data_IF_675648608048
#
_entry.id   IF_675648608048
#
_cell.length_a   1.000
_cell.length_b   1.000
_cell.length_c   1.000
_cell.angle_alpha   90.00
_cell.angle_beta   90.00
_cell.angle_gamma   90.00
#
_symmetry.space_group_name_H-M   'P 1'
#
loop_
_entity.id
_entity.type
_entity.pdbx_description
1 polymer ?
#
# COMPACT_ATOMS: atom_id res chain seq x y z
N UNK A 1 -9.78 2.04 -18.41
CA UNK A 1 -9.35 3.45 -18.11
C UNK A 1 -9.92 3.87 -19.48
N UNK A 2 -8.72 3.81 -20.47
CA UNK A 2 -9.48 4.50 -22.05
C UNK A 2 -10.42 3.94 -22.78
N UNK A 3 -10.56 2.70 -22.76
CA UNK A 3 -11.76 1.42 -23.32
C UNK A 3 -13.15 2.52 -22.65
N UNK A 4 -13.51 2.87 -21.38
CA UNK A 4 -14.43 3.28 -20.99
C UNK A 4 -14.68 5.28 -21.15
N UNK A 5 -13.52 5.90 -21.24
CA UNK A 5 -13.44 7.28 -22.11
C UNK A 5 -14.14 7.18 -23.26
N UNK A 6 -13.33 6.01 -24.36
CA UNK A 6 -13.66 5.76 -25.73
C UNK A 6 -15.52 5.54 -25.89
N UNK A 7 -16.42 4.63 -24.77
CA UNK A 7 -17.67 4.86 -24.72
C UNK A 7 -17.81 5.76 -23.86
N UNK A 8 -17.88 6.75 -23.78
CA UNK A 8 -18.11 7.94 -23.12
C UNK A 8 -18.32 8.44 -21.99
N UNK A 9 -17.88 7.42 -21.11
CA UNK A 9 -18.31 7.34 -19.60
C UNK A 9 -17.08 8.11 -18.82
N UNK A 10 -17.72 8.54 -17.74
CA UNK A 10 -16.76 9.57 -16.74
C UNK A 10 -15.76 8.27 -16.07
N UNK A 11 -14.26 8.59 -15.53
CA UNK A 11 -13.67 7.79 -14.90
C UNK A 11 -13.30 8.59 -13.88
N UNK A 12 -13.25 8.02 -12.66
CA UNK A 12 -12.44 8.30 -11.34
C UNK A 12 -11.22 7.87 -11.24
N UNK A 13 -9.75 8.57 -10.69
CA UNK A 13 -9.16 7.64 -10.86
C UNK A 13 -8.65 8.69 -9.80
N UNK A 14 -8.12 7.38 -8.19
CA UNK A 14 -7.21 7.98 -7.08
C UNK A 14 -6.04 7.29 -6.79
N UNK A 15 -4.79 8.17 -6.62
CA UNK A 15 -4.01 8.07 -6.56
C UNK A 15 -3.62 7.81 -5.04
N UNK A 16 -3.13 6.37 -4.23
CA UNK A 16 -3.19 6.41 -2.92
C UNK A 16 -1.41 6.44 -2.58
N UNK A 17 -0.94 6.86 -1.82
CA UNK A 17 0.33 7.04 -1.72
C UNK A 17 0.53 6.28 -0.09
N UNK A 18 1.54 5.71 0.08
CA UNK A 18 1.74 5.08 1.74
C UNK A 18 2.74 5.77 2.18
N UNK A 19 2.65 6.48 3.55
CA UNK A 19 3.57 7.06 4.29
C UNK A 19 4.71 6.41 4.83
N UNK A 20 5.83 6.14 3.94
CA UNK A 20 6.89 5.84 4.04
C UNK A 20 6.86 4.31 4.19
N UNK A 21 6.18 3.42 3.02
CA UNK A 21 5.48 2.40 2.82
C UNK A 21 6.40 1.23 3.02
N UNK A 22 7.62 1.24 3.03
CA UNK A 22 9.12 0.13 3.09
C UNK A 22 9.81 0.10 4.83
N UNK A 23 9.44 1.06 5.25
CA UNK A 23 9.80 1.65 7.13
C UNK A 23 8.73 1.61 7.83
N UNK A 24 7.48 1.29 7.11
CA UNK A 24 6.59 0.97 8.02
C UNK A 24 5.97 -0.40 8.69
N UNK A 25 6.31 -1.10 7.17
CA UNK A 25 6.12 -2.66 7.55
C UNK A 25 5.70 -3.70 8.84
N UNK A 26 4.86 -3.68 9.93
CA UNK A 26 5.14 -4.21 11.38
C UNK A 26 5.55 -5.43 10.90
N UNK A 27 7.00 -6.01 11.43
CA UNK A 27 7.43 -7.48 11.62
C UNK A 27 6.66 -8.59 12.17
N UNK A 28 5.61 -8.65 12.92
CA UNK A 28 4.67 -9.36 13.65
C UNK A 28 3.93 -9.63 12.47
N UNK A 29 2.81 -8.55 11.92
CA UNK A 29 1.96 -8.44 10.92
C UNK A 29 2.54 -9.36 9.62
N UNK A 30 3.65 -9.06 9.36
CA UNK A 30 4.12 -9.93 7.72
C UNK A 30 4.42 -11.19 8.37
N UNK A 31 4.71 -11.31 9.30
CA UNK A 31 4.82 -12.87 9.72
C UNK A 31 3.57 -13.67 9.74
N UNK A 32 2.52 -12.83 10.36
CA UNK A 32 1.17 -13.65 10.79
C UNK A 32 0.59 -13.77 9.07
N UNK A 33 1.24 -12.86 7.80
CA UNK A 33 0.68 -12.82 6.29
C UNK A 33 1.54 -13.89 5.92
N UNK A 34 2.65 -14.02 6.08
CA UNK A 34 3.44 -15.26 5.40
C UNK A 34 2.93 -16.55 6.08
N UNK A 35 2.73 -16.62 7.18
CA UNK A 35 2.23 -17.90 7.74
C UNK A 35 0.63 -18.29 6.68
N UNK A 36 -0.22 -17.32 7.42
CA UNK A 36 -1.46 -17.26 6.19
C UNK A 36 -1.31 -17.97 5.03
N UNK A 37 -0.32 -17.21 4.13
CA UNK A 37 -0.14 -17.57 3.15
C UNK A 37 0.41 -19.10 2.39
N UNK A 38 1.13 -19.73 3.80
CA UNK A 38 1.30 -21.09 3.55
C UNK A 38 3.08 -21.11 3.61
N UNK A 39 3.71 -20.24 3.58
CA UNK A 39 5.23 -20.71 4.24
C UNK A 39 5.59 -21.53 4.80
N UNK A 40 6.47 -21.83 5.20
CA UNK A 40 6.98 -23.03 6.47
C UNK A 40 7.25 -22.25 7.48
N UNK A 41 7.12 -22.86 8.75
CA UNK A 41 7.91 -21.79 10.02
C UNK A 41 9.39 -21.75 9.85
N UNK A 42 9.77 -22.78 9.15
CA UNK A 42 11.37 -22.45 8.91
C UNK A 42 11.93 -21.25 8.20
N UNK A 43 11.40 -21.05 7.07
CA UNK A 43 11.40 -19.99 6.62
C UNK A 43 10.69 -18.60 7.26
N UNK A 44 9.63 -18.53 7.90
CA UNK A 44 9.07 -17.59 8.62
C UNK A 44 9.72 -16.98 9.57
N UNK A 45 10.68 -18.35 10.55
CA UNK A 45 11.62 -18.17 11.58
C UNK A 45 12.81 -17.33 10.95
N UNK A 46 13.32 -17.87 9.99
CA UNK A 46 14.78 -17.15 9.12
C UNK A 46 14.30 -15.69 8.61
N UNK A 47 13.15 -15.55 8.43
CA UNK A 47 12.98 -14.36 7.93
C UNK A 47 12.48 -13.23 9.13
N UNK A 48 12.40 -13.58 10.51
CA UNK A 48 12.01 -12.69 11.34
C UNK A 48 12.96 -12.95 12.17
N UNK A 49 14.65 -14.01 11.95
CA UNK A 49 15.35 -13.74 12.77
C UNK A 49 16.11 -12.65 11.45
N UNK A 50 16.27 -12.48 10.64
CA UNK A 50 16.78 -11.54 9.52
C UNK A 50 16.23 -10.18 9.80
N UNK A 51 15.00 -9.59 10.50
CA UNK A 51 14.36 -8.79 10.32
C UNK A 51 14.58 -8.28 11.97
N UNK A 52 14.82 -9.37 13.13
CA UNK A 52 14.94 -8.82 14.16
C UNK A 52 16.45 -7.82 14.82
N UNK A 53 16.43 -7.18 15.68
CA UNK A 53 17.64 -6.73 16.37
C UNK A 53 18.41 -5.89 15.80
N UNK A 54 17.80 -5.44 14.31
CA UNK A 54 18.45 -4.68 13.66
C UNK A 54 18.34 -3.62 14.28
N UNK A 55 19.81 -2.42 14.09
CA UNK A 55 20.21 -1.15 14.40
C UNK A 55 20.64 -0.07 13.12
N UNK A 56 20.31 1.23 13.33
CA UNK A 56 20.65 2.19 11.97
C UNK A 56 21.43 2.91 12.55
N UNK A 57 21.83 4.20 12.19
CA UNK A 57 22.55 5.05 12.13
C UNK A 57 22.75 5.99 10.71
N UNK A 58 22.77 7.18 10.73
CA UNK A 58 22.96 8.26 9.82
C UNK A 58 24.74 8.71 10.03
N UNK A 59 25.01 8.77 8.84
CA UNK A 59 26.32 9.44 8.45
C UNK A 59 26.32 10.32 7.86
N UNK A 60 26.90 11.59 7.96
CA UNK A 60 26.90 12.67 7.36
C UNK A 60 28.49 12.88 7.48
N UNK A 61 28.93 13.71 6.34
CA UNK A 61 30.78 13.86 6.32
C UNK A 61 31.24 13.34 7.41
N UNK A 62 31.86 11.96 7.32
CA UNK A 62 32.09 11.48 8.38
C UNK A 62 31.91 11.04 9.59
N UNK A 63 30.73 11.83 10.38
CA UNK A 63 30.13 11.88 11.68
C UNK A 63 29.50 11.35 11.67
N UNK A 64 29.24 9.91 12.92
CA UNK A 64 27.85 9.25 13.01
C UNK A 64 26.92 10.02 13.71
N UNK A 65 25.80 9.36 13.55
CA UNK A 65 24.87 9.41 14.96
C UNK A 65 24.78 8.52 15.55
N UNK A 66 23.83 8.68 16.77
CA UNK A 66 24.08 7.08 17.71
C UNK A 66 23.12 6.36 16.93
N UNK A 67 23.32 4.99 17.48
CA UNK A 67 22.44 3.76 16.86
C UNK A 67 21.03 3.97 17.22
N UNK A 68 19.84 3.48 16.80
CA UNK A 68 18.92 3.25 16.69
C UNK A 68 18.17 2.32 16.43
N UNK A 69 17.71 1.39 17.44
CA UNK A 69 16.59 0.41 16.84
C UNK A 69 15.76 0.64 15.43
N UNK A 70 15.42 -0.58 14.73
CA UNK A 70 14.92 -0.64 13.37
C UNK A 70 13.75 -1.79 13.73
N UNK A 71 12.19 -0.94 13.98
CA UNK A 71 11.05 -1.62 15.07
C UNK A 71 10.05 -2.25 13.80
N UNK A 72 10.30 -1.79 12.89
CA UNK A 72 9.46 -2.22 11.26
C UNK A 72 10.22 -1.66 10.33
N UNK A 73 9.54 -1.95 9.33
CA UNK A 73 10.19 -1.90 7.73
C UNK A 73 10.93 -3.36 7.14
N UNK A 74 10.72 -2.88 6.18
CA UNK A 74 12.01 -3.90 5.64
C UNK A 74 13.21 -3.56 4.65
N UNK A 75 14.12 -4.48 4.87
CA UNK A 75 15.77 -3.26 4.15
C UNK A 75 15.21 -3.25 3.20
N UNK A 76 15.33 -1.79 2.82
CA UNK A 76 16.06 -1.31 1.69
C UNK A 76 16.85 -1.36 0.88
N UNK A 77 17.35 -1.60 -0.03
CA UNK A 77 18.50 -2.02 -1.33
C UNK A 77 18.87 -3.94 -0.85
N UNK A 78 17.86 -4.38 -0.17
CA UNK A 78 17.94 -5.63 -0.19
C UNK A 78 17.05 -6.52 -1.45
N UNK A 79 17.41 -7.42 -1.58
CA UNK A 79 16.47 -8.18 -2.51
C UNK A 79 15.21 -8.86 -1.81
N UNK A 80 15.43 -9.55 -0.55
CA UNK A 80 14.05 -9.67 0.01
C UNK A 80 12.97 -8.63 0.61
N UNK A 81 13.60 -7.59 0.60
CA UNK A 81 12.50 -6.15 1.07
C UNK A 81 11.50 -6.02 0.14
N UNK A 82 11.76 -6.11 -1.34
CA UNK A 82 10.92 -5.56 -2.30
C UNK A 82 9.70 -6.70 -2.58
N UNK A 83 10.16 -8.31 -2.37
CA UNK A 83 9.14 -9.38 -2.15
C UNK A 83 8.79 -9.24 -1.25
N UNK A 84 9.04 -9.00 0.03
CA UNK A 84 8.28 -9.20 1.32
C UNK A 84 7.00 -8.21 1.53
N UNK A 85 7.48 -6.70 1.25
CA UNK A 85 6.43 -6.04 0.52
C UNK A 85 5.33 -6.46 -0.09
N UNK A 86 5.71 -6.90 -1.25
CA UNK A 86 4.31 -7.36 -2.14
C UNK A 86 3.90 -8.38 -1.71
N UNK A 87 4.37 -9.24 -0.57
CA UNK A 87 3.44 -10.39 0.00
C UNK A 87 2.69 -9.49 0.99
N UNK A 88 3.16 -8.69 1.36
CA UNK A 88 2.49 -7.82 2.61
C UNK A 88 1.29 -6.99 2.64
N UNK A 89 1.11 -6.57 0.86
CA UNK A 89 0.21 -5.92 0.48
C UNK A 89 -0.76 -6.24 -0.45
N UNK A 90 -0.74 -7.64 -1.00
CA UNK A 90 -1.21 -8.67 -1.64
C UNK A 90 -2.85 -9.23 -2.11
N UNK A 91 -3.10 -8.55 -0.04
CA UNK A 91 -4.63 -8.44 0.18
C UNK A 91 -5.27 -7.24 0.23
N UNK A 92 -4.36 -6.54 -0.44
CA UNK A 92 -5.23 -4.90 -0.40
C UNK A 92 -6.51 -4.48 -1.21
N UNK A 93 -6.29 -5.23 -2.02
CA UNK A 93 -7.69 -5.32 -3.13
C UNK A 93 -8.38 -6.26 -2.87
N UNK A 94 -8.90 -6.91 -1.52
CA UNK A 94 -9.44 -7.78 -1.15
C UNK A 94 -10.71 -7.24 -0.68
N UNK A 95 -12.34 -7.58 -1.13
CA UNK A 95 -13.44 -6.86 -0.75
C UNK A 95 -14.14 -5.58 -1.48
N UNK A 96 -12.72 -4.85 -2.66
CA UNK A 96 -12.60 -3.39 -3.29
C UNK A 96 -13.57 -3.94 -4.67
N UNK A 97 -14.58 -2.94 -4.87
CA UNK A 97 -15.37 -3.30 -5.97
C UNK A 97 -14.89 -2.82 -7.26
N UNK A 98 -14.26 -1.58 -6.87
CA UNK A 98 -13.47 -0.79 -7.69
C UNK A 98 -12.25 -1.48 -8.35
N UNK A 99 -11.54 -0.96 -9.86
CA UNK A 99 -10.65 -1.71 -9.72
C UNK A 99 -9.49 -0.80 -9.17
N UNK A 100 -9.04 -1.74 -8.57
CA UNK A 100 -7.29 -1.35 -7.87
C UNK A 100 -5.93 -1.88 -8.79
N UNK A 101 -5.48 -1.28 -8.82
CA UNK A 101 -4.41 -1.77 -9.39
C UNK A 101 -3.05 -1.43 -8.34
N UNK A 102 -1.79 -2.13 -7.91
CA UNK A 102 -1.00 -2.07 -7.07
C UNK A 102 0.21 -2.32 -7.98
N UNK A 103 1.66 -1.63 -7.49
CA UNK A 103 3.10 -1.52 -8.24
C UNK A 103 3.80 -1.00 -7.31
N UNK A 104 4.39 -1.84 -6.06
CA UNK A 104 4.83 -1.80 -5.10
C UNK A 104 3.95 -0.61 -4.13
N UNK A 105 4.28 0.66 -3.64
CA UNK A 105 4.06 1.22 -2.84
C UNK A 105 2.53 2.05 -3.28
N UNK A 106 3.04 2.33 -5.07
CA UNK A 106 1.76 3.04 -5.13
C UNK A 106 0.66 2.00 -5.94
N UNK A 107 -0.37 2.42 -5.47
CA UNK A 107 -1.97 2.22 -5.31
C UNK A 107 -2.52 3.00 -6.60
N UNK A 108 -3.46 2.42 -7.54
CA UNK A 108 -4.59 3.07 -8.05
C UNK A 108 -6.20 2.59 -8.04
N UNK A 109 -6.71 3.23 -7.64
CA UNK A 109 -8.14 2.78 -7.37
C UNK A 109 -9.22 3.64 -8.44
N UNK A 110 -9.67 3.04 -9.14
CA UNK A 110 -10.56 3.54 -10.65
C UNK A 110 -11.98 2.61 -10.77
N UNK A 111 -11.89 3.54 -11.27
CA UNK A 111 -13.91 3.62 -10.76
C UNK A 111 -14.44 4.13 -12.63
N UNK A 112 -14.99 4.05 -13.08
CA UNK A 112 -16.69 4.50 -13.94
C UNK A 112 -17.27 5.07 -12.79
N UNK A 113 -17.67 6.77 -12.79
CA UNK A 113 -18.74 7.54 -12.18
C UNK A 113 -19.48 8.14 -13.02
N UNK A 114 -21.04 7.28 -13.23
CA UNK A 114 -21.79 8.01 -14.19
C UNK A 114 -23.38 8.32 -13.06
N UNK A 115 -23.27 7.86 -12.13
CA UNK A 115 -24.45 8.42 -10.94
C UNK A 115 -23.49 7.99 -9.75
N UNK A 116 -24.65 8.66 -8.95
CA UNK A 116 -24.24 8.90 -7.34
C UNK A 116 -23.66 7.96 -7.03
N UNK A 117 -24.81 6.41 -7.30
CA UNK A 117 -24.23 5.10 -6.90
C UNK A 117 -23.08 5.09 -7.06
N UNK A 118 -22.27 5.43 -8.03
CA UNK A 118 -20.88 4.92 -8.46
C UNK A 118 -20.01 6.05 -7.46
N UNK A 119 -20.08 7.08 -7.15
CA UNK A 119 -19.51 8.09 -6.45
C UNK A 119 -19.57 7.17 -4.84
N UNK A 120 -20.54 7.14 -4.84
CA UNK A 120 -20.59 6.20 -3.20
C UNK A 120 -20.33 4.76 -3.24
N UNK A 121 -19.99 4.04 -3.91
CA UNK A 121 -19.72 3.28 -4.26
C UNK A 121 -17.95 3.40 -4.03
N UNK A 122 -17.39 4.49 -5.03
CA UNK A 122 -15.78 4.55 -4.90
C UNK A 122 -15.84 5.05 -3.64
N UNK A 123 -16.40 5.87 -2.35
CA UNK A 123 -15.91 6.45 -1.67
C UNK A 123 -16.46 5.15 -0.19
N UNK A 124 -17.22 4.15 -0.40
CA UNK A 124 -17.01 2.95 0.57
C UNK A 124 -15.62 2.15 -0.15
N UNK A 125 -15.44 2.17 -1.41
CA UNK A 125 -14.02 0.89 -1.63
C UNK A 125 -13.00 2.29 -1.08
N UNK A 126 -12.81 3.46 -0.97
CA UNK A 126 -11.88 4.26 -0.42
C UNK A 126 -11.93 4.01 1.61
N UNK A 127 -12.42 3.83 1.62
CA UNK A 127 -13.21 3.68 3.74
C UNK A 127 -12.70 2.44 4.00
N UNK A 128 -13.02 1.01 3.03
CA UNK A 128 -12.28 -0.20 3.45
C UNK A 128 -10.87 -0.12 3.07
N UNK A 129 -10.58 0.51 2.03
CA UNK A 129 -8.84 0.54 1.99
C UNK A 129 -8.20 1.62 3.40
N UNK A 130 -8.91 2.48 3.85
CA UNK A 130 -8.66 2.88 5.23
C UNK A 130 -8.45 2.65 6.08
N UNK A 131 -9.55 1.71 6.06
CA UNK A 131 -9.74 0.57 7.34
C UNK A 131 -8.83 -0.60 7.63
N UNK A 132 -8.82 -1.25 5.86
CA UNK A 132 -7.29 -2.04 5.87
C UNK A 132 -6.19 -1.62 6.24
N UNK A 133 -5.85 -0.27 5.61
CA UNK A 133 -4.66 0.99 5.88
C UNK A 133 -4.57 0.42 7.48
N UNK A 134 -5.60 0.94 8.63
CA UNK A 134 -5.27 1.20 9.97
C UNK A 134 -5.25 -0.28 10.50
N UNK A 135 -6.28 -0.98 9.78
CA UNK A 135 -5.68 -2.68 10.41
C UNK A 135 -4.30 -3.37 9.90
N UNK A 136 -3.82 -2.79 9.19
CA UNK A 136 -2.21 -3.47 8.92
C UNK A 136 -1.18 -2.02 9.45
N UNK A 137 -1.57 -1.31 9.56
CA UNK A 137 -0.66 -0.17 10.40
C UNK A 137 0.06 0.63 8.96
N UNK A 138 -0.36 0.82 8.16
CA UNK A 138 0.25 1.02 6.50
C UNK A 138 -0.85 2.65 5.95
N UNK A 139 -0.12 3.05 7.17
CA UNK A 139 -0.50 5.36 6.88
C UNK A 139 -0.24 5.02 5.50
N UNK A 140 -1.69 5.51 4.83
CA UNK A 140 -1.72 6.57 3.30
C UNK A 140 -1.35 8.01 4.23
N UNK A 141 -0.61 8.41 3.07
CA UNK A 141 -0.19 9.80 2.99
C UNK A 141 -1.06 11.12 2.33
N UNK A 142 -2.22 11.58 3.04
CA UNK A 142 -3.10 12.18 2.63
C UNK A 142 -2.50 13.41 1.52
N UNK A 143 -1.49 13.77 1.79
CA UNK A 143 -1.12 14.98 1.30
C UNK A 143 -0.25 14.86 -0.52
N UNK A 144 -0.04 13.47 -0.65
CA UNK A 144 0.56 13.14 -1.84
C UNK A 144 -0.95 12.14 -2.67
N UNK A 145 -1.58 11.55 -2.11
CA UNK A 145 -2.93 11.35 -2.77
C UNK A 145 -3.52 12.33 -3.74
N UNK A 146 -4.02 11.98 -4.59
CA UNK A 146 -4.53 12.60 -5.34
C UNK A 146 -5.57 12.09 -6.39
N UNK A 147 -6.53 12.92 -6.52
CA UNK A 147 -7.86 12.49 -7.28
C UNK A 147 -7.72 13.14 -8.66
N UNK A 148 -8.06 12.30 -9.93
CA UNK A 148 -7.77 12.13 -11.68
C UNK A 148 -9.19 12.14 -11.92
N UNK A 149 -10.11 13.35 -12.40
CA UNK A 149 -11.10 13.05 -12.74
C UNK A 149 -11.61 13.36 -14.54
N UNK A 150 -11.62 12.07 -14.91
CA UNK A 150 -11.51 11.96 -16.71
C UNK A 150 -12.69 11.97 -17.56
N UNK A 151 -12.80 12.81 -18.58
CA UNK A 151 -14.44 12.35 -19.00
C UNK A 151 -15.49 13.82 -19.09
N UNK A 152 -16.57 13.93 -19.83
CA UNK A 152 -16.95 15.56 -20.17
C UNK A 152 -18.33 15.41 -19.21
N UNK A 153 -18.30 14.64 -18.52
CA UNK A 153 -20.24 13.94 -17.71
C UNK A 153 -19.92 13.84 -16.37
N UNK A 154 -18.58 14.10 -15.85
CA UNK A 154 -18.26 13.74 -14.45
C UNK A 154 -19.03 14.65 -13.49
N UNK A 155 -19.95 13.81 -12.82
CA UNK A 155 -20.71 14.36 -11.81
C UNK A 155 -19.49 14.24 -10.38
N UNK A 156 -19.18 15.61 -10.24
CA UNK A 156 -17.57 16.12 -9.26
C UNK A 156 -17.90 15.11 -8.23
N UNK A 157 -17.47 13.83 -7.33
CA UNK A 157 -17.53 13.43 -6.07
C UNK A 157 -16.98 14.27 -4.94
#
# INVERSE_FOLDING_TARGET
>A
VSKKLDSGDAVDIIYLDFAKAFDTVPHKRLLSKLRFIGLSEVVCTWIENWLQDRVQRVVVNGTFSTWNKVLSGVPQGSVLGPLLFNLFINDLGEGIMSNVSVFADDTKLCRPVNSIQDVTSLQQDLDQLAIWAAKWQMRFNVDKCKVMHLGCKNMQA
#
